data_IF_981380789065
#
_entry.id   IF_981380789065
#
_cell.length_a   1.000
_cell.length_b   1.000
_cell.length_c   1.000
_cell.angle_alpha   90.00
_cell.angle_beta   90.00
_cell.angle_gamma   90.00
#
_symmetry.space_group_name_H-M   'P 1'
#
loop_
_entity.id
_entity.type
_entity.pdbx_description
1 polymer ?
#
# COMPACT_ATOMS: atom_id res chain seq x y z
N UNK A 1 25.57 -47.29 0.87
CA UNK A 1 25.47 -47.02 -0.23
C UNK A 1 24.67 -47.57 -1.03
N UNK A 2 23.38 -46.53 -0.90
CA UNK A 2 21.75 -46.91 -1.74
C UNK A 2 21.74 -45.54 -2.15
N UNK A 3 21.94 -45.41 -3.59
CA UNK A 3 20.83 -44.81 -4.98
C UNK A 3 21.06 -43.08 -4.68
N UNK A 4 21.85 -42.81 -4.91
CA UNK A 4 21.91 -41.07 -5.16
C UNK A 4 21.58 -41.57 -7.25
N UNK A 5 20.58 -41.35 -7.45
CA UNK A 5 20.36 -41.67 -9.73
C UNK A 5 19.08 -41.79 -10.01
N UNK A 6 18.32 -40.51 -9.72
CA UNK A 6 17.28 -40.34 -10.16
C UNK A 6 16.46 -39.20 -10.27
N UNK A 7 17.25 -38.02 -10.02
CA UNK A 7 16.20 -36.98 -9.79
C UNK A 7 16.23 -35.19 -11.10
N UNK A 8 17.55 -35.57 -11.38
CA UNK A 8 17.97 -34.39 -12.32
C UNK A 8 17.69 -34.61 -13.59
N UNK A 9 16.35 -34.98 -14.23
CA UNK A 9 15.65 -34.85 -15.31
C UNK A 9 14.14 -34.07 -15.23
N UNK A 10 13.42 -33.87 -14.09
CA UNK A 10 11.94 -33.15 -13.80
C UNK A 10 12.56 -31.56 -13.90
N UNK A 11 13.30 -31.01 -13.83
CA UNK A 11 13.28 -29.90 -13.61
C UNK A 11 13.79 -28.57 -15.23
N UNK A 12 14.28 -29.26 -16.12
CA UNK A 12 14.23 -29.02 -17.40
C UNK A 12 12.42 -28.96 -18.15
N UNK A 13 12.24 -27.99 -18.57
CA UNK A 13 11.02 -27.37 -19.26
C UNK A 13 9.55 -27.26 -18.79
N UNK A 14 9.38 -26.40 -17.78
CA UNK A 14 8.63 -25.07 -17.48
C UNK A 14 9.46 -23.83 -18.14
N UNK A 15 8.91 -23.87 -19.12
CA UNK A 15 9.00 -22.29 -19.98
C UNK A 15 8.21 -21.58 -19.53
N UNK A 16 8.33 -20.68 -18.63
CA UNK A 16 7.82 -19.65 -18.47
C UNK A 16 7.64 -18.60 -19.41
N UNK A 17 6.65 -18.54 -20.05
CA UNK A 17 6.30 -17.76 -21.23
C UNK A 17 6.97 -16.23 -20.88
N UNK A 18 8.07 -15.64 -21.77
CA UNK A 18 8.71 -13.98 -21.88
C UNK A 18 7.46 -13.17 -21.12
N UNK A 19 6.39 -13.29 -21.55
CA UNK A 19 5.48 -12.36 -21.51
C UNK A 19 5.03 -12.42 -20.32
N UNK A 20 4.75 -13.16 -19.07
CA UNK A 20 4.60 -13.48 -17.71
C UNK A 20 4.91 -12.60 -16.97
N UNK A 21 5.81 -11.93 -16.74
CA UNK A 21 6.68 -10.85 -15.98
C UNK A 21 5.94 -9.59 -16.46
N UNK A 22 5.51 -9.69 -17.83
CA UNK A 22 5.16 -8.01 -18.47
C UNK A 22 3.48 -7.86 -17.88
N UNK A 23 2.98 -9.38 -18.06
CA UNK A 23 1.36 -9.21 -17.46
C UNK A 23 1.04 -9.58 -16.40
N UNK A 24 2.06 -10.02 -15.15
CA UNK A 24 2.14 -9.41 -13.91
C UNK A 24 2.19 -7.99 -13.88
N UNK A 25 3.21 -7.31 -14.03
CA UNK A 25 3.47 -5.83 -14.13
C UNK A 25 1.86 -5.12 -13.92
N UNK A 26 1.48 -5.44 -15.41
CA UNK A 26 0.09 -4.74 -15.93
C UNK A 26 -0.97 -5.09 -15.03
N UNK A 27 -0.91 -6.21 -14.57
CA UNK A 27 -2.28 -6.53 -13.56
C UNK A 27 -1.98 -5.50 -12.58
N UNK A 28 -0.78 -5.78 -11.93
CA UNK A 28 -0.63 -5.09 -10.72
C UNK A 28 -0.90 -3.69 -10.75
N UNK A 29 -0.40 -3.23 -11.76
CA UNK A 29 -0.69 -1.58 -12.30
C UNK A 29 -1.78 -1.11 -12.13
N UNK A 30 -3.38 -2.09 -12.82
CA UNK A 30 -4.71 -1.84 -13.24
C UNK A 30 -5.25 -1.70 -11.54
N UNK A 31 -4.64 -3.50 -10.93
CA UNK A 31 -5.41 -3.93 -9.49
C UNK A 31 -4.98 -2.25 -8.58
N UNK A 32 -3.48 -1.42 -8.90
CA UNK A 32 -3.29 -0.47 -8.00
C UNK A 32 -4.12 0.65 -8.23
N UNK A 33 -4.04 1.59 -9.33
CA UNK A 33 -4.76 2.22 -9.63
C UNK A 33 -6.88 1.94 -9.70
N UNK A 34 -6.93 0.25 -9.24
CA UNK A 34 -8.13 0.34 -9.04
C UNK A 34 -8.63 0.59 -7.55
N UNK A 35 -7.36 0.14 -6.98
CA UNK A 35 -8.08 1.00 -5.87
C UNK A 35 -7.55 2.16 -5.21
N UNK A 36 -7.46 3.28 -6.15
CA UNK A 36 -7.76 4.58 -5.98
C UNK A 36 -9.31 5.37 -6.15
N UNK A 37 -10.07 4.48 -7.15
CA UNK A 37 -11.37 4.90 -7.56
C UNK A 37 -12.02 5.04 -6.08
N UNK A 38 -12.46 4.58 -4.91
CA UNK A 38 -13.14 4.92 -4.06
C UNK A 38 -12.30 6.46 -3.33
N UNK A 39 -11.09 6.53 -3.36
CA UNK A 39 -10.39 7.85 -3.13
C UNK A 39 -10.90 9.21 -3.91
N UNK A 40 -10.93 8.64 -5.73
CA UNK A 40 -11.68 10.09 -6.06
C UNK A 40 -12.77 9.94 -5.93
N UNK A 41 -13.73 9.12 -6.37
CA UNK A 41 -14.63 9.39 -6.30
C UNK A 41 -15.74 9.55 -4.89
N UNK A 42 -15.05 9.66 -3.71
CA UNK A 42 -15.36 10.53 -2.66
C UNK A 42 -14.63 11.96 -2.33
N UNK A 43 -13.85 11.75 -2.78
CA UNK A 43 -13.36 12.83 -2.82
C UNK A 43 -13.88 14.40 -4.24
N UNK A 44 -14.57 13.58 -4.96
CA UNK A 44 -15.32 14.34 -6.21
C UNK A 44 -16.38 14.67 -5.60
N UNK A 45 -17.22 13.37 -4.70
CA UNK A 45 -18.96 13.38 -3.91
C UNK A 45 -18.15 14.67 -3.14
N UNK A 46 -17.79 14.95 -1.90
CA UNK A 46 -17.12 15.86 -1.14
C UNK A 46 -17.81 17.53 -1.64
N UNK A 47 -17.52 17.40 -3.39
CA UNK A 47 -17.99 18.99 -3.60
C UNK A 47 -19.78 18.74 -4.12
N UNK A 48 -19.73 17.70 -4.37
CA UNK A 48 -21.11 18.37 -4.76
C UNK A 48 -22.31 17.19 -3.74
N UNK A 49 -21.97 16.84 -2.86
CA UNK A 49 -22.78 16.46 -1.38
C UNK A 49 -23.68 17.59 -0.93
N UNK A 50 -24.95 17.68 -0.40
CA UNK A 50 -25.14 18.56 0.10
C UNK A 50 -25.10 18.38 1.67
N UNK A 51 -24.92 19.63 2.28
CA UNK A 51 -24.24 19.86 3.69
C UNK A 51 -24.43 18.56 5.00
N UNK A 52 -25.44 18.51 4.98
CA UNK A 52 -25.79 17.00 5.46
C UNK A 52 -25.42 16.14 5.78
N UNK A 53 -24.47 15.64 4.72
CA UNK A 53 -23.67 14.51 3.60
C UNK A 53 -22.51 14.36 3.89
N UNK A 54 -21.94 15.58 3.91
CA UNK A 54 -20.57 15.61 3.83
C UNK A 54 -19.94 14.74 5.03
N UNK A 55 -20.24 14.54 6.42
CA UNK A 55 -19.90 13.89 7.41
C UNK A 55 -20.02 12.36 7.15
N UNK A 56 -20.73 11.93 6.25
CA UNK A 56 -20.87 10.69 5.59
C UNK A 56 -19.72 10.18 4.90
N UNK A 57 -19.45 11.05 3.88
CA UNK A 57 -18.40 10.60 2.72
C UNK A 57 -16.93 11.25 3.40
N UNK A 58 -16.93 11.96 4.44
CA UNK A 58 -15.49 12.21 5.20
C UNK A 58 -14.91 10.43 6.02
N UNK A 59 -16.33 10.39 6.64
CA UNK A 59 -16.58 9.18 7.31
C UNK A 59 -16.16 7.73 6.41
N UNK A 60 -16.29 8.13 5.32
CA UNK A 60 -16.52 6.82 4.23
C UNK A 60 -15.09 6.54 3.77
N UNK A 61 -14.54 8.08 3.27
CA UNK A 61 -13.09 8.31 2.99
C UNK A 61 -12.11 7.60 3.89
N UNK A 62 -12.43 7.73 5.29
CA UNK A 62 -11.41 7.87 6.79
C UNK A 62 -11.66 6.35 6.89
N UNK A 63 -12.38 5.98 6.56
CA UNK A 63 -12.79 4.13 6.51
C UNK A 63 -12.12 3.13 5.64
N UNK A 64 -12.43 4.05 4.41
CA UNK A 64 -11.48 3.55 3.21
C UNK A 64 -9.54 3.77 3.34
N UNK A 65 -9.49 4.72 3.96
CA UNK A 65 -8.04 5.22 4.03
C UNK A 65 -7.43 4.26 5.26
N UNK A 66 -7.75 3.36 6.36
CA UNK A 66 -6.94 2.83 7.26
C UNK A 66 -7.22 1.85 6.27
N UNK A 67 -8.01 1.24 5.91
CA UNK A 67 -8.42 0.10 5.16
C UNK A 67 -7.28 -0.37 4.20
N UNK A 68 -6.68 0.75 3.50
CA UNK A 68 -5.71 0.45 2.74
C UNK A 68 -4.36 0.51 2.91
N UNK A 69 -4.45 1.50 4.19
CA UNK A 69 -3.02 2.05 5.77
C UNK A 69 -2.69 0.36 5.71
N UNK A 70 -3.34 -0.40 6.53
CA UNK A 70 -3.54 -1.33 6.93
C UNK A 70 -2.94 -2.66 5.75
N UNK A 71 -3.71 -2.79 4.11
CA UNK A 71 -3.16 -4.05 3.46
C UNK A 71 -1.70 -3.13 3.22
N UNK A 72 -0.90 -2.38 2.85
CA UNK A 72 -0.33 -1.59 2.44
C UNK A 72 0.73 -2.04 3.35
N UNK A 73 0.70 -1.34 4.87
CA UNK A 73 1.33 -1.98 6.26
C UNK A 73 1.94 -3.67 6.36
N UNK A 74 0.93 -4.28 6.03
CA UNK A 74 0.72 -5.74 6.06
C UNK A 74 1.94 -6.57 4.77
N UNK A 75 1.77 -5.66 3.59
CA UNK A 75 2.78 -6.04 2.40
C UNK A 75 3.98 -5.40 3.05
N UNK A 76 4.24 -4.30 3.58
CA UNK A 76 5.71 -3.93 4.17
C UNK A 76 6.68 -5.56 4.98
N UNK A 77 5.41 -5.57 5.95
CA UNK A 77 5.72 -6.89 6.91
C UNK A 77 5.72 -7.82 5.75
N UNK A 78 5.48 -8.43 5.03
CA UNK A 78 5.62 -9.67 4.26
C UNK A 78 6.54 -8.93 3.19
N UNK A 79 7.12 -8.35 2.81
CA UNK A 79 8.40 -8.13 1.89
C UNK A 79 9.50 -7.94 2.76
N UNK A 80 9.62 -7.30 4.39
CA UNK A 80 10.82 -7.69 5.44
C UNK A 80 10.83 -9.09 5.75
N UNK A 81 10.30 -9.92 5.18
CA UNK A 81 10.25 -11.43 5.81
C UNK A 81 11.00 -11.95 4.47
N UNK A 82 10.67 -11.45 3.52
CA UNK A 82 11.06 -12.20 2.05
C UNK A 82 12.85 -11.43 2.35
N UNK A 83 13.07 -11.00 1.99
CA UNK A 83 14.36 -9.94 2.21
C UNK A 83 14.93 -10.04 3.53
N UNK A 84 14.81 -10.71 4.70
CA UNK A 84 15.10 -10.73 6.05
C UNK A 84 16.93 -11.61 5.18
N UNK A 85 17.89 -10.73 5.59
CA UNK A 85 19.29 -11.32 5.60
C UNK A 85 19.97 -11.71 7.11
N UNK A 86 19.68 -12.48 7.46
CA UNK A 86 19.81 -13.34 8.73
C UNK A 86 20.41 -12.76 10.11
N UNK A 87 19.90 -11.63 10.08
CA UNK A 87 19.50 -10.93 11.72
C UNK A 87 18.20 -10.96 12.10
N UNK A 88 18.28 -10.90 13.09
CA UNK A 88 16.95 -10.32 14.04
C UNK A 88 16.51 -8.93 13.49
N UNK A 89 16.74 -8.40 12.83
CA UNK A 89 16.24 -7.22 12.43
C UNK A 89 14.77 -6.98 12.79
N UNK A 90 14.22 -6.30 13.27
CA UNK A 90 12.64 -6.64 12.95
C UNK A 90 11.63 -4.84 13.00
N UNK A 91 12.98 -3.99 12.94
CA UNK A 91 12.22 -2.95 12.48
C UNK A 91 11.20 -2.41 11.67
N UNK A 92 11.20 -3.26 10.53
CA UNK A 92 10.33 -2.85 9.57
C UNK A 92 9.10 -3.52 9.90
N UNK A 93 8.76 -4.46 10.04
CA UNK A 93 7.44 -5.53 11.01
C UNK A 93 7.20 -3.91 12.60
N UNK A 94 7.91 -4.08 13.32
CA UNK A 94 7.77 -3.32 14.51
C UNK A 94 7.02 -2.22 13.83
N UNK A 95 7.74 -1.74 12.76
CA UNK A 95 7.05 -0.11 11.82
C UNK A 95 5.84 -0.28 11.15
N UNK A 96 5.69 -1.18 10.68
CA UNK A 96 4.39 -1.41 9.84
C UNK A 96 3.18 -2.08 10.90
N UNK A 97 3.44 -2.50 12.08
CA UNK A 97 3.01 -2.73 13.07
C UNK A 97 2.28 -1.41 13.97
N UNK A 98 2.90 -0.75 14.17
CA UNK A 98 2.82 1.03 14.83
C UNK A 98 1.85 1.51 13.96
N UNK A 99 2.35 1.43 12.48
CA UNK A 99 1.68 2.45 11.51
C UNK A 99 0.41 1.93 11.16
N UNK A 100 -0.08 0.30 11.28
CA UNK A 100 -1.49 -0.02 11.36
C UNK A 100 -2.34 0.45 12.41
N UNK A 101 -2.07 0.15 14.10
CA UNK A 101 -2.29 0.66 15.08
C UNK A 101 -2.70 2.39 15.46
N UNK A 102 -1.82 2.96 14.55
CA UNK A 102 -1.66 4.51 14.12
C UNK A 102 -3.06 4.30 13.84
N UNK A 103 -3.03 3.91 12.34
CA UNK A 103 -4.09 4.32 11.51
C UNK A 103 -5.58 3.86 12.11
N UNK A 104 -5.35 3.17 12.98
CA UNK A 104 -6.72 2.45 13.56
C UNK A 104 -6.91 3.39 14.70
N UNK A 105 -6.17 4.18 15.42
CA UNK A 105 -6.61 5.43 16.63
C UNK A 105 -6.78 6.19 16.19
N UNK A 106 -6.49 6.41 14.90
CA UNK A 106 -7.42 8.02 14.31
C UNK A 106 -8.82 7.97 14.21
N UNK A 107 -9.56 6.62 14.23
CA UNK A 107 -10.81 6.98 14.71
C UNK A 107 -11.27 7.34 16.17
N UNK A 108 -10.24 7.30 17.05
CA UNK A 108 -10.41 7.89 18.22
C UNK A 108 -10.61 9.74 18.92
N UNK A 109 -10.90 9.93 17.60
CA UNK A 109 -9.79 11.55 17.07
C UNK A 109 -11.17 11.95 16.03
N UNK A 110 -11.26 13.51 16.13
CA UNK A 110 -12.17 14.15 15.11
C UNK A 110 -12.11 13.76 13.45
N UNK A 111 -12.86 13.52 13.04
CA UNK A 111 -12.56 12.53 11.50
C UNK A 111 -12.14 13.56 10.55
N UNK A 112 -11.78 14.84 11.03
CA UNK A 112 -11.11 15.98 10.14
C UNK A 112 -9.57 15.52 10.33
N UNK A 113 -9.34 15.61 11.30
CA UNK A 113 -8.07 15.17 12.12
C UNK A 113 -7.44 14.09 11.87
N UNK A 114 -8.42 12.74 11.95
CA UNK A 114 -8.23 11.86 11.48
C UNK A 114 -7.44 11.70 9.43
N UNK A 115 -8.60 12.00 9.26
CA UNK A 115 -7.75 12.46 7.64
C UNK A 115 -6.43 13.21 7.62
N UNK A 116 -6.31 14.03 8.11
CA UNK A 116 -4.74 14.26 7.84
C UNK A 116 -3.73 13.75 8.71
N UNK A 117 -4.05 12.98 9.15
CA UNK A 117 -3.45 12.26 10.31
C UNK A 117 -2.77 11.00 8.86
N UNK A 118 -3.94 10.42 8.43
CA UNK A 118 -3.95 9.43 7.77
C UNK A 118 -2.78 10.01 6.26
N UNK A 119 -2.96 11.32 6.37
CA UNK A 119 -2.82 11.89 4.73
C UNK A 119 -1.15 11.74 4.92
N UNK A 120 -0.48 12.39 6.68
CA UNK A 120 0.74 11.92 7.09
C UNK A 120 1.27 10.86 6.97
N UNK A 121 0.39 9.94 7.45
CA UNK A 121 0.79 8.86 7.29
C UNK A 121 1.23 7.99 6.29
N UNK A 122 0.64 7.89 5.58
CA UNK A 122 0.84 7.77 3.66
C UNK A 122 2.17 8.21 3.19
N UNK A 123 2.26 9.22 3.92
CA UNK A 123 3.95 10.06 3.14
C UNK A 123 4.68 9.70 3.99
N UNK A 124 4.68 9.43 5.18
CA UNK A 124 5.89 8.64 6.30
C UNK A 124 6.14 6.99 5.88
N UNK A 125 4.95 6.41 5.35
CA UNK A 125 5.28 5.44 5.15
C UNK A 125 5.75 4.90 3.55
N UNK A 126 5.38 5.92 2.61
CA UNK A 126 6.23 6.36 1.19
C UNK A 126 7.72 6.05 1.49
N UNK A 127 7.89 7.52 2.28
CA UNK A 127 9.75 7.55 2.72
C UNK A 127 10.10 6.13 3.40
N UNK A 128 9.58 5.41 4.01
CA UNK A 128 9.91 4.83 4.63
C UNK A 128 9.99 3.80 3.83
N UNK A 129 9.73 3.28 3.01
CA UNK A 129 9.19 2.60 1.50
C UNK A 129 10.60 2.58 0.85
N UNK A 130 11.25 3.84 0.75
CA UNK A 130 12.12 4.36 -0.60
C UNK A 130 12.99 4.42 0.42
N UNK A 131 13.65 4.18 1.36
CA UNK A 131 15.13 3.36 3.04
C UNK A 131 15.15 2.09 2.22
N UNK A 132 14.54 1.09 2.45
CA UNK A 132 14.87 0.22 1.80
C UNK A 132 14.55 -0.45 0.46
N UNK A 133 14.09 0.33 -0.27
CA UNK A 133 14.14 -0.27 -1.87
C UNK A 133 15.48 -0.55 -2.59
N UNK A 134 16.22 0.25 -2.48
CA UNK A 134 17.52 0.23 -2.83
C UNK A 134 18.25 -1.91 -2.13
N UNK A 135 17.65 -1.98 -0.88
CA UNK A 135 18.52 -2.84 -0.09
C UNK A 135 18.08 -4.52 -0.80
N UNK A 136 16.19 -4.02 -0.49
CA UNK A 136 15.87 -5.00 -1.22
C UNK A 136 15.63 -5.36 -2.81
N UNK A 137 15.98 -4.40 -3.75
CA UNK A 137 16.43 -4.66 -4.56
C UNK A 137 14.59 -4.22 -5.70
N UNK A 138 13.63 -3.32 -5.42
CA UNK A 138 12.44 -3.38 -5.56
C UNK A 138 12.40 -2.68 -7.01
N UNK A 139 11.64 -3.50 -7.83
CA UNK A 139 11.35 -2.86 -9.22
C UNK A 139 11.31 -1.35 -9.58
N UNK A 140 12.01 -0.72 -10.15
CA UNK A 140 11.86 0.36 -10.49
C UNK A 140 10.28 1.18 -10.72
N UNK A 141 9.65 0.02 -11.55
CA UNK A 141 8.43 0.06 -12.16
C UNK A 141 7.28 0.42 -10.77
N UNK A 142 7.33 -0.35 -9.84
CA UNK A 142 6.77 -0.58 -8.68
C UNK A 142 6.89 0.51 -8.06
N UNK A 143 8.30 0.94 -7.40
CA UNK A 143 8.52 2.36 -6.97
C UNK A 143 7.73 3.20 -7.78
N UNK A 144 7.52 3.57 -8.57
CA UNK A 144 7.02 4.77 -9.59
C UNK A 144 5.15 4.65 -9.56
N UNK A 145 4.84 3.36 -9.27
CA UNK A 145 3.36 2.98 -9.11
C UNK A 145 3.17 3.72 -7.96
N UNK A 146 3.70 3.17 -6.71
CA UNK A 146 3.61 3.43 -5.35
C UNK A 146 3.69 5.24 -4.89
N UNK A 147 4.49 5.82 -5.66
CA UNK A 147 4.84 7.23 -5.94
C UNK A 147 3.43 7.84 -6.09
N UNK A 148 2.70 7.04 -7.42
CA UNK A 148 2.14 7.74 -8.23
C UNK A 148 0.49 7.22 -7.17
N UNK A 149 0.50 6.01 -6.95
CA UNK A 149 -0.98 5.96 -5.74
C UNK A 149 -0.49 6.73 -4.60
N UNK A 150 0.08 6.87 -3.68
CA UNK A 150 0.23 7.77 -2.68
C UNK A 150 0.44 9.24 -2.76
N UNK A 151 0.21 9.55 -3.83
CA UNK A 151 0.28 11.33 -3.79
C UNK A 151 -1.39 11.37 -4.14
N UNK A 152 -1.79 10.71 -5.17
CA UNK A 152 -3.70 10.81 -5.55
C UNK A 152 -4.12 10.31 -4.01
N UNK A 153 -3.67 8.99 -3.35
CA UNK A 153 -4.68 9.58 -2.21
C UNK A 153 -4.17 10.65 -1.34
N UNK A 154 -3.08 11.22 -0.85
CA UNK A 154 -2.78 12.31 0.04
C UNK A 154 -3.44 13.50 -0.86
N UNK A 155 -3.70 13.81 -2.53
CA UNK A 155 -4.48 15.00 -2.59
C UNK A 155 -5.85 14.76 -2.50
N UNK A 156 -5.84 13.63 -2.54
CA UNK A 156 -7.76 13.09 -2.06
C UNK A 156 -8.23 13.18 -0.96
N UNK A 157 -7.51 13.01 0.11
CA UNK A 157 -7.50 13.49 1.57
C UNK A 157 -7.46 15.01 1.52
N UNK A 158 -6.34 15.73 1.75
CA UNK A 158 -6.39 16.90 1.85
C UNK A 158 -7.00 17.85 0.94
N UNK A 159 -7.39 17.54 -0.22
CA UNK A 159 -9.20 18.39 -1.13
C UNK A 159 -9.95 18.13 0.30
N UNK A 160 -10.17 16.84 0.25
CA UNK A 160 -11.50 16.81 1.28
C UNK A 160 -11.48 17.50 3.13
N UNK A 161 -10.41 17.50 3.00
CA UNK A 161 -10.35 18.37 4.76
C UNK A 161 -10.18 20.27 3.92
N UNK A 162 -9.56 20.57 3.36
CA UNK A 162 -9.84 21.82 2.58
C UNK A 162 -11.12 22.49 2.27
N UNK A 163 -12.10 21.57 2.09
CA UNK A 163 -12.82 21.84 1.45
C UNK A 163 -13.98 21.91 2.67
N UNK A 164 -13.93 21.85 3.54
CA UNK A 164 -14.59 22.05 4.98
C UNK A 164 -15.37 23.56 5.26
#
# INVERSE_FOLDING_TARGET
>A
MYGQAKDSNLTSSYDVPKNYQADRQRNAERLGHAGLIPFVCLAAAQLMVAPERVESVQVALHIYSVVIMNFVAGSLWSQSLQHAARRHDTTVQTFSILLSLLSWLTFLIDVHMGLLVMAVAFGVLRLFEREFSHAWRVPRWYEQLRDRLTVVVACSLILVVVTL
#
